data_IF_388310035198
#
_entry.id   IF_388310035198
#
_cell.length_a   1.000
_cell.length_b   1.000
_cell.length_c   1.000
_cell.angle_alpha   90.00
_cell.angle_beta   90.00
_cell.angle_gamma   90.00
#
_symmetry.space_group_name_H-M   'P 1'
#
loop_
_entity.id
_entity.type
_entity.pdbx_description
1 polymer ?
#
# COMPACT_ATOMS: atom_id res chain seq x y z
N UNK A 1 -38.96 0.47 -27.40
CA UNK A 1 -37.80 -0.74 -27.74
C UNK A 1 -36.59 0.51 -27.19
N UNK A 2 -36.12 0.99 -27.08
CA UNK A 2 -34.71 2.06 -26.61
C UNK A 2 -34.65 1.53 -25.38
N UNK A 3 -35.47 1.85 -24.09
CA UNK A 3 -35.57 1.78 -22.62
C UNK A 3 -35.34 0.26 -22.17
N UNK A 4 -36.13 -0.60 -23.31
CA UNK A 4 -35.28 -1.82 -23.27
C UNK A 4 -34.26 -2.28 -23.37
N UNK A 5 -34.00 -1.83 -24.22
CA UNK A 5 -32.39 -2.25 -24.79
C UNK A 5 -31.50 -1.47 -23.81
N UNK A 6 -31.99 -0.19 -23.68
CA UNK A 6 -30.99 0.47 -22.35
C UNK A 6 -30.71 -0.26 -20.98
N UNK A 7 -32.10 -0.77 -20.48
CA UNK A 7 -32.11 -1.90 -19.28
C UNK A 7 -31.14 -2.80 -19.31
N UNK A 8 -31.52 -3.83 -20.25
CA UNK A 8 -30.60 -5.25 -21.19
C UNK A 8 -29.00 -4.99 -20.94
N UNK A 9 -29.05 -3.76 -21.60
CA UNK A 9 -27.51 -3.32 -21.96
C UNK A 9 -26.76 -2.95 -20.69
N UNK A 10 -27.48 -2.37 -19.41
CA UNK A 10 -27.03 -1.86 -18.16
C UNK A 10 -27.02 -3.53 -16.99
N UNK A 11 -28.32 -4.08 -17.35
CA UNK A 11 -28.13 -5.06 -16.58
C UNK A 11 -27.12 -6.49 -17.02
N UNK A 12 -26.47 -6.85 -18.66
CA UNK A 12 -25.43 -7.12 -18.77
C UNK A 12 -24.00 -6.76 -18.21
N UNK A 13 -24.02 -5.26 -18.53
CA UNK A 13 -22.76 -4.83 -18.02
C UNK A 13 -22.61 -4.85 -16.26
N UNK A 14 -23.96 -4.65 -15.71
CA UNK A 14 -23.60 -4.64 -14.03
C UNK A 14 -23.45 -6.46 -13.76
N UNK A 15 -23.83 -7.17 -14.32
CA UNK A 15 -23.48 -8.82 -14.35
C UNK A 15 -22.52 -9.16 -13.50
N UNK A 16 -21.48 -8.90 -14.01
CA UNK A 16 -20.41 -9.55 -13.71
C UNK A 16 -19.76 -8.71 -12.57
N UNK A 17 -19.78 -7.53 -12.41
CA UNK A 17 -19.79 -6.70 -11.40
C UNK A 17 -20.22 -6.37 -10.45
N UNK A 18 -21.62 -6.93 -10.37
CA UNK A 18 -22.53 -7.39 -9.13
C UNK A 18 -22.47 -8.51 -8.54
N UNK A 19 -21.78 -9.48 -9.49
CA UNK A 19 -21.79 -10.76 -9.05
C UNK A 19 -19.92 -11.08 -8.15
N UNK A 20 -19.21 -9.96 -8.91
CA UNK A 20 -18.10 -9.81 -7.58
C UNK A 20 -18.16 -9.06 -6.40
N UNK A 21 -19.46 -8.24 -6.49
CA UNK A 21 -19.37 -7.50 -5.35
C UNK A 21 -20.03 -8.16 -4.51
N UNK A 22 -21.19 -9.12 -4.40
CA UNK A 22 -21.99 -9.85 -3.98
C UNK A 22 -20.67 -10.89 -3.43
N UNK A 23 -19.88 -11.47 -4.25
CA UNK A 23 -19.25 -12.30 -3.47
C UNK A 23 -18.19 -12.10 -2.85
N UNK A 24 -17.23 -10.23 -2.84
CA UNK A 24 -16.53 -10.07 -1.87
C UNK A 24 -17.13 -9.60 -0.73
N UNK A 25 -18.29 -9.05 -0.65
CA UNK A 25 -19.17 -8.03 0.15
C UNK A 25 -19.74 -9.39 1.11
N UNK A 26 -19.82 -10.65 0.98
CA UNK A 26 -20.22 -11.85 1.40
C UNK A 26 -18.72 -12.08 2.46
N UNK A 27 -17.49 -12.31 1.76
CA UNK A 27 -16.12 -13.01 2.24
C UNK A 27 -15.87 -11.95 3.82
N UNK A 28 -16.13 -10.50 3.33
CA UNK A 28 -16.13 -9.60 4.43
C UNK A 28 -17.33 -9.54 5.30
N UNK A 29 -17.79 -9.71 5.17
CA UNK A 29 -19.38 -10.20 6.12
C UNK A 29 -18.82 -11.74 6.43
N UNK A 30 -18.60 -12.66 6.70
CA UNK A 30 -18.28 -14.14 6.76
C UNK A 30 -17.15 -14.13 7.83
N UNK A 31 -15.98 -13.80 7.00
CA UNK A 31 -14.53 -14.04 7.56
C UNK A 31 -14.14 -13.17 8.77
N UNK A 32 -13.57 -13.34 9.82
CA UNK A 32 -13.45 -12.75 10.86
C UNK A 32 -12.02 -11.72 10.78
N UNK A 33 -11.03 -12.53 9.75
CA UNK A 33 -10.09 -11.49 9.79
C UNK A 33 -10.26 -10.85 8.89
N UNK A 34 -11.03 -10.35 7.75
CA UNK A 34 -11.65 -9.77 6.65
C UNK A 34 -12.26 -8.31 7.76
N UNK A 35 -12.80 -8.99 8.45
CA UNK A 35 -13.66 -8.00 9.00
C UNK A 35 -12.87 -7.28 10.05
N UNK A 36 -11.93 -7.40 10.85
CA UNK A 36 -10.90 -6.79 11.24
C UNK A 36 -9.89 -5.85 10.76
N UNK A 37 -9.44 -6.61 9.20
CA UNK A 37 -9.07 -5.97 8.28
C UNK A 37 -9.82 -4.85 7.80
N UNK A 38 -11.00 -4.66 7.65
CA UNK A 38 -11.94 -3.85 6.75
C UNK A 38 -12.10 -2.97 8.19
N UNK A 39 -12.59 -3.23 9.42
CA UNK A 39 -12.22 -1.97 10.39
C UNK A 39 -10.99 -0.76 10.91
N UNK A 40 -9.98 -1.79 10.18
CA UNK A 40 -8.47 -0.80 10.23
C UNK A 40 -8.39 -0.19 9.19
N UNK A 41 -8.51 -0.71 7.86
CA UNK A 41 -8.40 0.27 6.57
C UNK A 41 -9.38 1.23 6.36
N UNK A 42 -8.91 2.71 6.87
CA UNK A 42 -9.51 3.46 7.23
C UNK A 42 -8.81 4.82 5.76
N UNK A 43 -9.28 5.30 4.86
CA UNK A 43 -8.80 5.69 3.75
C UNK A 43 -9.59 6.94 3.74
N UNK A 44 -9.76 7.84 4.63
CA UNK A 44 -10.14 9.09 4.85
C UNK A 44 -10.10 10.06 3.38
N UNK A 45 -11.07 11.23 3.16
CA UNK A 45 -10.55 12.15 2.22
C UNK A 45 -9.90 12.73 2.40
N UNK A 46 -8.86 13.19 1.39
CA UNK A 46 -7.91 14.40 1.75
C UNK A 46 -8.79 15.58 1.95
N UNK A 47 -7.99 16.94 2.45
CA UNK A 47 -8.66 18.04 2.06
C UNK A 47 -8.24 18.66 0.96
N UNK A 48 -9.77 18.91 0.82
CA UNK A 48 -9.94 19.77 -0.26
C UNK A 48 -8.92 20.46 -1.46
N UNK A 49 -8.30 20.85 -0.56
CA UNK A 49 -7.00 22.17 -1.00
C UNK A 49 -5.86 20.90 -1.99
N UNK A 50 -5.51 19.61 -1.50
CA UNK A 50 -4.83 18.58 -2.36
C UNK A 50 -5.60 18.37 -3.45
N UNK A 51 -6.75 18.10 -3.33
CA UNK A 51 -7.37 17.36 -4.76
C UNK A 51 -7.33 19.13 -6.05
N UNK A 52 -7.29 20.03 -5.37
CA UNK A 52 -7.31 21.52 -6.26
C UNK A 52 -5.46 21.45 -6.93
N UNK A 53 -5.06 21.07 -5.82
CA UNK A 53 -3.59 21.10 -6.00
C UNK A 53 -3.15 19.74 -7.29
N UNK A 54 -3.61 18.13 -6.88
CA UNK A 54 -3.19 17.42 -8.12
C UNK A 54 -4.03 17.67 -8.91
N UNK A 55 -5.37 18.13 -9.09
CA UNK A 55 -5.93 17.86 -10.33
C UNK A 55 -7.01 18.97 -10.85
N UNK A 56 -6.60 20.32 -9.66
CA UNK A 56 -6.93 21.81 -10.09
C UNK A 56 -6.42 22.61 -11.53
N UNK A 57 -5.40 22.34 -11.91
CA UNK A 57 -4.35 22.67 -12.69
C UNK A 57 -4.79 21.76 -14.28
N UNK A 58 -5.04 20.62 -14.65
CA UNK A 58 -6.29 19.97 -15.40
C UNK A 58 -7.61 20.66 -15.92
N UNK A 59 -8.01 21.50 -15.26
CA UNK A 59 -9.50 21.99 -14.75
C UNK A 59 -9.50 23.09 -16.16
N UNK A 60 -8.84 23.87 -17.11
CA UNK A 60 -8.77 24.60 -18.03
C UNK A 60 -8.85 23.73 -18.89
N UNK A 61 -8.28 22.59 -19.19
CA UNK A 61 -8.16 21.50 -20.39
C UNK A 61 -9.41 20.54 -20.54
N UNK A 62 -10.30 20.04 -19.40
CA UNK A 62 -11.10 19.45 -19.14
C UNK A 62 -11.76 20.49 -19.47
N UNK A 63 -12.45 21.63 -19.24
CA UNK A 63 -13.29 22.72 -19.31
C UNK A 63 -13.89 22.72 -20.95
N UNK A 64 -12.30 23.06 -21.91
CA UNK A 64 -12.14 23.25 -22.85
C UNK A 64 -12.25 21.84 -23.69
N UNK A 65 -12.24 20.61 -23.38
CA UNK A 65 -12.91 19.61 -23.71
C UNK A 65 -14.01 19.37 -24.01
N UNK A 66 -14.80 19.60 -22.78
CA UNK A 66 -16.02 19.49 -22.55
C UNK A 66 -17.38 20.16 -23.79
N UNK A 67 -16.11 21.69 -23.84
CA UNK A 67 -16.56 22.77 -25.00
C UNK A 67 -17.03 22.60 -26.35
N UNK A 68 -15.48 21.33 -26.66
CA UNK A 68 -15.18 20.75 -27.69
C UNK A 68 -15.15 19.42 -28.24
N UNK A 69 -16.25 18.63 -27.47
CA UNK A 69 -16.82 17.49 -27.42
C UNK A 69 -18.40 17.37 -27.88
N UNK A 70 -18.79 18.55 -28.19
CA UNK A 70 -20.11 18.18 -28.27
C UNK A 70 -20.79 17.80 -29.86
N UNK A 71 -19.03 17.54 -30.47
CA UNK A 71 -19.63 16.86 -31.89
C UNK A 71 -19.56 15.26 -31.67
N UNK A 72 -19.65 15.08 -30.15
CA UNK A 72 -19.21 13.61 -29.69
C UNK A 72 -20.56 12.65 -29.73
N UNK A 73 -21.97 14.00 -29.83
CA UNK A 73 -23.55 13.05 -29.66
C UNK A 73 -23.37 13.37 -27.96
N UNK A 74 -24.67 13.35 -28.12
CA UNK A 74 -25.01 13.64 -26.26
C UNK A 74 -24.36 12.51 -25.50
N UNK A 75 -24.39 11.33 -26.06
CA UNK A 75 -24.88 10.11 -25.03
C UNK A 75 -23.34 9.50 -24.17
N UNK A 76 -22.22 10.28 -25.18
CA UNK A 76 -20.41 9.94 -24.69
C UNK A 76 -20.56 10.94 -23.93
N UNK A 77 -20.84 12.25 -24.17
CA UNK A 77 -20.63 13.44 -23.20
C UNK A 77 -21.30 13.05 -21.63
N UNK A 78 -22.56 13.04 -21.77
CA UNK A 78 -23.40 12.34 -20.93
C UNK A 78 -22.71 11.52 -19.90
N UNK A 79 -22.19 10.07 -20.47
CA UNK A 79 -21.59 9.11 -19.65
C UNK A 79 -20.49 9.70 -19.19
N UNK A 80 -19.23 10.34 -20.10
CA UNK A 80 -18.29 10.59 -19.36
C UNK A 80 -18.30 11.77 -18.13
N UNK A 81 -19.47 12.91 -18.36
CA UNK A 81 -19.69 13.61 -17.22
C UNK A 81 -20.52 12.60 -16.28
N UNK A 82 -21.33 12.14 -16.29
CA UNK A 82 -21.73 11.28 -15.26
C UNK A 82 -20.66 10.30 -14.52
N UNK A 83 -19.69 9.76 -15.12
CA UNK A 83 -18.80 9.39 -14.68
C UNK A 83 -17.58 10.06 -13.59
N UNK A 84 -17.32 11.24 -14.14
CA UNK A 84 -16.88 12.80 -13.49
C UNK A 84 -17.55 12.52 -12.44
N UNK A 85 -18.53 13.12 -12.27
CA UNK A 85 -19.66 13.81 -11.27
C UNK A 85 -19.89 12.71 -10.43
N UNK A 86 -20.18 11.12 -10.72
CA UNK A 86 -20.44 9.97 -9.67
C UNK A 86 -18.90 9.74 -8.77
N UNK A 87 -17.53 9.91 -10.04
CA UNK A 87 -16.51 9.41 -8.89
C UNK A 87 -15.80 11.04 -8.08
N UNK A 88 -16.84 11.53 -8.55
CA UNK A 88 -16.34 13.15 -7.80
C UNK A 88 -16.66 13.55 -6.26
N UNK A 89 -18.23 12.88 -6.55
CA UNK A 89 -19.52 12.77 -5.50
C UNK A 89 -18.83 11.50 -4.68
N UNK A 90 -18.56 10.21 -5.12
CA UNK A 90 -18.22 8.98 -4.35
C UNK A 90 -16.85 9.76 -3.05
N UNK A 91 -16.28 10.29 -3.61
CA UNK A 91 -15.40 10.64 -2.40
C UNK A 91 -15.87 11.34 -0.99
N UNK A 92 -16.96 11.90 -1.05
CA UNK A 92 -17.85 12.05 0.23
C UNK A 92 -18.31 11.27 0.60
N UNK A 93 -19.17 10.06 0.29
CA UNK A 93 -19.61 9.51 0.98
C UNK A 93 -18.82 8.74 2.20
N UNK A 94 -19.83 8.16 3.30
CA UNK A 94 -19.45 7.57 4.66
C UNK A 94 -19.33 6.30 4.62
N UNK A 95 -18.49 5.95 3.73
CA UNK A 95 -17.41 4.50 3.04
C UNK A 95 -16.05 4.71 4.09
N UNK A 96 -15.77 3.19 4.20
CA UNK A 96 -14.36 2.97 5.12
C UNK A 96 -13.45 3.51 3.88
N UNK A 97 -13.72 3.17 2.42
CA UNK A 97 -12.50 3.62 1.88
C UNK A 97 -12.51 4.75 0.62
N UNK A 98 -12.79 5.76 1.11
CA UNK A 98 -13.50 6.57 0.22
C UNK A 98 -12.55 7.64 -0.74
N UNK A 99 -11.21 7.41 -0.44
CA UNK A 99 -9.97 8.13 -1.08
C UNK A 99 -10.05 7.22 -2.29
N UNK A 100 -10.10 5.76 -2.70
CA UNK A 100 -10.14 5.04 -3.87
C UNK A 100 -11.00 4.86 -4.70
N UNK A 101 -11.90 5.12 -4.05
CA UNK A 101 -13.08 5.93 -5.23
C UNK A 101 -12.85 6.93 -6.48
N UNK A 102 -11.84 7.51 -6.02
CA UNK A 102 -11.55 8.34 -7.56
C UNK A 102 -10.77 7.70 -8.10
N UNK A 103 -10.52 6.84 -7.74
CA UNK A 103 -9.37 5.67 -8.55
C UNK A 103 -10.40 5.67 -10.38
N UNK A 104 -9.66 5.98 -11.33
CA UNK A 104 -10.03 5.80 -12.70
C UNK A 104 -10.91 7.45 -13.48
N UNK A 105 -11.49 7.79 -12.29
CA UNK A 105 -11.52 9.65 -12.63
C UNK A 105 -10.24 10.45 -13.70
N UNK A 106 -9.27 9.97 -13.34
CA UNK A 106 -7.86 10.35 -14.23
C UNK A 106 -8.36 9.99 -16.18
N UNK A 107 -9.43 8.48 -16.20
CA UNK A 107 -9.59 8.41 -17.38
C UNK A 107 -10.20 9.32 -17.76
N UNK A 108 -11.12 9.99 -17.50
CA UNK A 108 -12.27 11.04 -17.79
C UNK A 108 -11.23 12.12 -18.19
N UNK A 109 -10.46 12.30 -17.19
CA UNK A 109 -9.98 13.97 -17.53
C UNK A 109 -9.12 14.09 -18.16
N UNK A 110 -8.01 12.60 -18.78
CA UNK A 110 -7.43 12.89 -19.77
C UNK A 110 -7.79 12.93 -20.69
N UNK A 111 -8.93 11.54 -21.28
CA UNK A 111 -10.05 12.05 -22.51
C UNK A 111 -10.63 13.37 -22.77
N UNK A 112 -10.69 14.28 -21.83
CA UNK A 112 -11.35 15.54 -22.62
C UNK A 112 -10.34 16.40 -22.36
N UNK A 113 -9.02 16.12 -21.75
CA UNK A 113 -7.84 17.12 -21.77
C UNK A 113 -6.90 17.03 -23.04
N UNK A 114 -6.98 16.31 -23.48
CA UNK A 114 -6.57 15.73 -24.71
C UNK A 114 -7.31 15.71 -26.12
N UNK A 115 -9.26 15.64 -25.79
CA UNK A 115 -9.56 16.54 -26.55
C UNK A 115 -9.57 17.54 -27.07
N UNK A 116 -9.59 18.68 -25.81
CA UNK A 116 -9.20 19.92 -25.89
C UNK A 116 -7.37 20.42 -26.70
N UNK A 117 -6.79 19.65 -26.20
CA UNK A 117 -5.23 20.10 -26.88
C UNK A 117 -5.24 19.57 -28.23
N UNK A 118 -6.13 18.28 -29.18
CA UNK A 118 -6.72 18.29 -30.15
C UNK A 118 -7.00 19.68 -30.99
N UNK A 119 -7.92 19.65 -30.54
CA UNK A 119 -8.95 21.22 -31.06
C UNK A 119 -8.01 22.11 -31.02
N UNK A 120 -6.71 22.71 -30.58
CA UNK A 120 -6.39 23.82 -30.24
C UNK A 120 -5.78 23.92 -31.80
N UNK A 121 -5.56 22.98 -32.93
CA UNK A 121 -5.16 23.36 -34.46
C UNK A 121 -6.80 24.11 -34.82
N UNK A 122 -7.37 24.08 -34.47
CA UNK A 122 -9.03 24.66 -34.82
C UNK A 122 -9.26 26.06 -34.49
N UNK A 123 -8.88 26.31 -32.86
CA UNK A 123 -9.33 27.27 -31.75
C UNK A 123 -8.31 28.32 -32.08
N UNK A 124 -6.70 28.03 -32.45
CA UNK A 124 -5.71 29.27 -32.61
C UNK A 124 -5.50 29.43 -34.15
N UNK A 125 -5.19 30.41 -34.30
CA UNK A 125 -4.89 30.84 -36.04
C UNK A 125 -3.41 30.72 -36.30
N UNK A 126 -3.21 31.22 -34.80
CA UNK A 126 -1.61 31.44 -35.47
C UNK A 126 -1.00 30.03 -34.43
N UNK A 127 0.01 29.66 -35.42
CA UNK A 127 0.82 28.58 -34.93
C UNK A 127 2.05 28.72 -34.08
N UNK A 128 2.55 29.91 -33.88
CA UNK A 128 3.17 30.29 -32.57
C UNK A 128 2.89 30.03 -31.42
N UNK A 129 1.40 30.27 -31.57
CA UNK A 129 0.64 30.55 -30.09
C UNK A 129 0.43 28.63 -29.74
N UNK A 130 -0.21 27.94 -30.66
CA UNK A 130 -0.63 26.59 -30.57
C UNK A 130 1.12 25.59 -29.62
N UNK A 131 2.21 25.82 -30.90
CA UNK A 131 3.25 25.37 -29.79
C UNK A 131 3.49 25.80 -28.45
N UNK A 132 3.61 27.51 -28.01
CA UNK A 132 3.59 27.94 -26.82
C UNK A 132 2.93 27.03 -25.73
N UNK A 133 1.57 26.71 -25.97
CA UNK A 133 0.45 26.05 -25.10
C UNK A 133 1.47 24.66 -25.30
N UNK A 134 1.15 23.71 -26.02
CA UNK A 134 2.38 22.70 -26.34
C UNK A 134 3.28 22.48 -25.38
N UNK A 135 3.82 22.93 -25.89
CA UNK A 135 5.49 23.17 -24.65
C UNK A 135 5.19 23.47 -23.61
N UNK A 136 4.14 24.46 -23.17
CA UNK A 136 3.88 24.55 -21.61
C UNK A 136 3.48 23.97 -21.00
N UNK A 137 2.16 22.79 -21.76
CA UNK A 137 2.01 21.67 -21.16
C UNK A 137 2.69 19.90 -20.89
N UNK A 138 4.06 19.82 -21.81
CA UNK A 138 5.11 19.42 -21.75
C UNK A 138 5.95 19.55 -20.62
N UNK A 139 6.52 20.92 -20.68
CA UNK A 139 6.98 21.34 -19.37
C UNK A 139 6.46 20.83 -17.83
N UNK A 140 4.95 21.09 -17.82
CA UNK A 140 4.28 21.02 -16.67
C UNK A 140 4.17 19.12 -16.30
N UNK A 141 4.27 18.20 -17.40
CA UNK A 141 4.47 16.97 -17.43
C UNK A 141 5.93 16.43 -16.82
N UNK A 142 7.06 17.00 -17.00
CA UNK A 142 8.27 16.55 -16.73
C UNK A 142 8.50 16.55 -15.14
N UNK A 143 8.44 17.48 -13.87
CA UNK A 143 9.06 17.48 -12.86
C UNK A 143 8.53 16.16 -12.06
N UNK A 144 7.23 15.66 -12.45
CA UNK A 144 6.85 14.46 -11.56
C UNK A 144 7.75 13.56 -12.45
N UNK A 145 8.03 13.18 -13.34
CA UNK A 145 9.37 12.42 -14.22
C UNK A 145 10.64 12.47 -14.04
N UNK A 146 11.13 13.86 -13.61
CA UNK A 146 12.44 14.05 -13.26
C UNK A 146 12.47 13.65 -11.61
N UNK A 147 11.83 14.09 -11.06
CA UNK A 147 11.84 13.48 -9.69
C UNK A 147 11.43 12.04 -9.25
N UNK A 148 10.82 11.44 -9.95
CA UNK A 148 11.03 10.16 -10.01
C UNK A 148 12.36 9.31 -10.39
N UNK A 149 12.90 9.82 -11.57
CA UNK A 149 14.04 9.51 -11.65
C UNK A 149 14.90 9.54 -11.35
N UNK A 150 15.24 11.40 -10.50
CA UNK A 150 16.65 11.51 -9.75
C UNK A 150 16.66 10.85 -8.33
N UNK A 151 15.20 10.64 -7.68
CA UNK A 151 14.99 10.08 -7.07
C UNK A 151 15.04 8.51 -6.83
N UNK A 152 15.14 7.80 -8.01
CA UNK A 152 15.32 6.39 -7.88
C UNK A 152 17.08 6.47 -8.16
N UNK A 153 17.95 7.30 -8.51
CA UNK A 153 19.35 7.01 -9.06
C UNK A 153 19.88 7.48 -7.63
N UNK A 154 19.17 8.68 -6.73
CA UNK A 154 20.08 8.96 -5.78
C UNK A 154 19.36 7.53 -4.81
N UNK A 155 18.70 6.80 -4.76
CA UNK A 155 18.84 5.68 -4.02
C UNK A 155 19.16 4.79 -4.40
N UNK A 156 19.42 4.73 -5.70
CA UNK A 156 20.45 3.51 -6.47
C UNK A 156 21.78 3.62 -6.03
N UNK A 157 22.20 5.30 -5.87
CA UNK A 157 23.99 5.16 -5.27
C UNK A 157 23.88 5.72 -4.11
N UNK A 158 22.82 5.63 -3.13
CA UNK A 158 22.98 5.34 -1.42
C UNK A 158 21.88 4.18 -1.01
N UNK A 159 22.28 2.67 -1.13
CA UNK A 159 21.59 1.81 -0.34
C UNK A 159 21.55 1.92 0.65
N UNK A 160 20.44 2.09 0.78
CA UNK A 160 19.58 2.08 2.43
C UNK A 160 18.45 1.37 2.36
N UNK A 161 17.90 0.58 3.68
CA UNK A 161 16.38 0.49 4.08
C UNK A 161 15.24 1.42 4.07
N UNK A 162 14.52 1.36 3.19
CA UNK A 162 13.47 -0.18 3.01
C UNK A 162 13.92 -0.40 1.63
N UNK A 163 14.99 0.74 0.32
CA UNK A 163 14.88 0.28 -0.72
C UNK A 163 15.96 -1.29 -1.20
N UNK A 164 16.94 -1.20 -0.10
CA UNK A 164 17.88 -2.46 -0.13
C UNK A 164 17.94 -2.67 1.00
N UNK A 165 18.28 -4.14 0.80
CA UNK A 165 18.54 -5.05 2.19
C UNK A 165 19.79 -5.64 1.92
N UNK A 166 20.73 -5.72 2.87
CA UNK A 166 22.47 -6.10 2.22
C UNK A 166 22.15 -7.82 2.49
N UNK A 167 22.76 -8.38 1.74
CA UNK A 167 23.72 -9.41 0.97
C UNK A 167 23.85 -10.01 2.50
N UNK A 168 24.24 -9.37 3.30
CA UNK A 168 24.63 -10.38 4.78
C UNK A 168 23.58 -10.26 5.64
N UNK A 169 22.31 -9.38 5.42
CA UNK A 169 20.87 -9.75 6.20
C UNK A 169 20.54 -10.70 5.70
N UNK A 170 20.25 -11.03 3.81
CA UNK A 170 19.49 -11.65 3.24
C UNK A 170 19.94 -13.24 3.18
N UNK A 171 21.49 -13.26 3.44
CA UNK A 171 22.08 -14.75 4.11
C UNK A 171 21.11 -15.39 5.31
N UNK A 172 21.28 -14.76 6.22
CA UNK A 172 21.44 -14.81 7.48
C UNK A 172 19.18 -15.16 7.74
N UNK A 173 18.65 -14.50 6.46
CA UNK A 173 17.20 -14.90 7.01
C UNK A 173 16.69 -16.05 5.44
N UNK A 174 17.58 -16.13 5.17
CA UNK A 174 17.65 -17.70 3.85
C UNK A 174 18.24 -18.61 4.80
N UNK A 175 18.76 -18.83 6.01
CA UNK A 175 19.12 -19.95 6.01
C UNK A 175 17.97 -20.48 7.45
N UNK A 176 17.28 -19.52 7.60
CA UNK A 176 15.95 -20.47 8.19
C UNK A 176 15.43 -20.99 7.20
N UNK A 177 15.37 -21.21 5.83
CA UNK A 177 14.60 -22.28 4.66
C UNK A 177 15.59 -23.75 5.13
N UNK A 178 16.49 -23.23 5.45
CA UNK A 178 17.79 -24.45 6.14
C UNK A 178 17.17 -25.48 7.11
N UNK A 179 16.41 -24.90 8.03
CA UNK A 179 15.79 -25.16 9.26
C UNK A 179 14.72 -26.20 9.09
N UNK A 180 14.21 -27.69 9.19
CA UNK A 180 13.38 -28.14 8.71
C UNK A 180 12.10 -27.60 9.77
N UNK A 181 12.31 -26.98 10.81
CA UNK A 181 11.63 -26.55 11.90
C UNK A 181 11.26 -25.18 11.89
N UNK A 182 11.76 -24.27 11.29
CA UNK A 182 11.82 -23.02 10.54
C UNK A 182 10.20 -22.84 9.74
N UNK A 183 9.99 -24.01 8.62
CA UNK A 183 9.12 -23.59 7.80
C UNK A 183 7.66 -23.24 8.36
N UNK A 184 6.99 -22.49 8.19
CA UNK A 184 5.76 -21.80 9.00
C UNK A 184 6.20 -21.10 10.18
N UNK A 185 7.11 -21.00 10.70
CA UNK A 185 7.63 -20.98 12.58
C UNK A 185 6.89 -19.40 12.03
N UNK A 186 6.80 -19.24 13.52
CA UNK A 186 6.44 -17.73 13.94
C UNK A 186 7.53 -16.94 14.55
N UNK A 187 8.26 -15.96 13.67
CA UNK A 187 9.45 -15.50 14.06
C UNK A 187 8.98 -14.10 14.65
N UNK A 188 9.70 -13.77 15.84
CA UNK A 188 9.61 -12.25 16.16
C UNK A 188 10.68 -11.46 15.78
N UNK A 189 10.48 -10.20 15.43
CA UNK A 189 11.30 -9.26 14.67
C UNK A 189 10.95 -8.44 14.90
N UNK A 190 11.68 -7.23 14.69
CA UNK A 190 11.14 -5.70 14.36
C UNK A 190 9.95 -5.79 13.13
N UNK A 191 9.39 -4.41 13.70
CA UNK A 191 8.88 -4.19 12.30
C UNK A 191 9.50 -4.37 11.31
N UNK A 192 10.14 -3.18 10.80
CA UNK A 192 11.17 -3.24 10.00
C UNK A 192 11.98 -4.52 8.92
N UNK A 193 12.18 -5.60 9.94
CA UNK A 193 12.75 -7.09 9.43
C UNK A 193 11.57 -7.95 9.40
N UNK A 194 10.64 -7.47 9.68
CA UNK A 194 9.22 -8.54 9.80
C UNK A 194 8.93 -8.71 8.27
N UNK A 195 8.51 -7.24 7.97
CA UNK A 195 8.25 -6.86 6.33
C UNK A 195 8.98 -7.49 5.65
N UNK A 196 10.74 -7.60 5.90
CA UNK A 196 11.25 -7.82 4.86
C UNK A 196 11.47 -9.52 4.71
N UNK A 197 11.47 -10.09 6.25
CA UNK A 197 12.01 -11.59 6.32
C UNK A 197 10.99 -12.50 5.24
N UNK A 198 9.41 -12.10 5.17
CA UNK A 198 9.13 -13.54 4.07
C UNK A 198 8.97 -13.26 2.69
N UNK A 199 9.70 -12.17 2.42
CA UNK A 199 10.22 -12.23 1.07
C UNK A 199 11.64 -13.46 0.99
N UNK A 200 12.55 -13.66 1.73
CA UNK A 200 13.81 -14.52 1.73
C UNK A 200 13.25 -15.94 2.39
N UNK A 201 12.37 -15.89 3.60
CA UNK A 201 11.95 -16.95 4.30
C UNK A 201 10.59 -17.61 4.01
N UNK A 202 10.36 -18.89 3.93
CA UNK A 202 9.24 -19.52 4.30
C UNK A 202 8.49 -19.63 5.90
N UNK A 203 8.29 -18.27 6.19
CA UNK A 203 8.49 -17.81 7.71
C UNK A 203 7.06 -17.68 7.80
N UNK A 204 6.25 -17.39 8.74
CA UNK A 204 5.54 -16.12 9.70
C UNK A 204 5.71 -15.30 10.66
N UNK A 205 5.21 -14.10 10.37
CA UNK A 205 5.66 -12.63 10.83
C UNK A 205 4.43 -12.69 11.68
N UNK A 206 4.85 -11.80 13.23
CA UNK A 206 3.73 -11.58 14.20
C UNK A 206 3.28 -10.05 13.58
N UNK A 207 3.83 -9.27 12.83
CA UNK A 207 3.76 -7.42 12.75
C UNK A 207 4.55 -7.52 11.09
N UNK A 208 3.22 -7.54 10.14
CA UNK A 208 3.60 -7.18 8.66
C UNK A 208 2.77 -5.74 8.66
N UNK A 209 2.48 -5.87 7.31
CA UNK A 209 2.19 -3.75 6.65
C UNK A 209 0.94 -3.82 7.51
N UNK A 210 0.64 -2.35 7.56
CA UNK A 210 0.15 -1.83 7.94
C UNK A 210 -1.44 -2.58 8.63
N UNK A 211 -2.73 -2.82 7.60
CA UNK A 211 -3.83 -3.27 7.90
C UNK A 211 -3.95 -4.94 7.25
N UNK A 212 -2.59 -5.33 7.27
CA UNK A 212 -2.44 -7.14 7.14
C UNK A 212 -2.09 -7.79 8.74
N UNK A 213 -2.21 -6.34 9.35
CA UNK A 213 -1.49 -7.36 10.82
C UNK A 213 -2.99 -6.90 11.89
N UNK A 214 -3.70 -7.39 12.70
CA UNK A 214 -4.48 -7.23 13.25
C UNK A 214 -4.39 -6.55 14.65
N UNK A 215 -4.44 -5.72 15.14
CA UNK A 215 -4.57 -4.75 15.83
C UNK A 215 -3.02 -4.79 16.23
N UNK A 216 -2.37 -4.05 14.70
CA UNK A 216 -0.81 -3.73 14.53
C UNK A 216 -0.53 -2.91 15.43
N UNK A 217 -1.11 -2.08 15.98
CA UNK A 217 -0.55 -1.09 16.58
C UNK A 217 -0.46 -0.87 18.35
N UNK A 218 -1.29 -2.12 18.73
CA UNK A 218 -0.93 -2.69 20.05
C UNK A 218 -0.11 -3.46 20.23
N UNK A 219 -0.03 -4.59 19.05
CA UNK A 219 1.25 -5.83 18.94
C UNK A 219 2.75 -5.07 18.67
N UNK A 220 2.63 -3.99 18.43
CA UNK A 220 4.18 -2.96 17.82
C UNK A 220 4.12 -2.52 18.78
N UNK A 221 3.33 -1.87 19.71
CA UNK A 221 3.72 -1.50 21.22
C UNK A 221 4.24 -2.74 22.01
N UNK A 222 3.93 -3.79 21.89
CA UNK A 222 4.12 -4.61 23.09
C UNK A 222 5.76 -5.78 22.53
N UNK A 223 5.81 -5.52 21.23
CA UNK A 223 7.31 -5.96 20.07
C UNK A 223 8.44 -4.62 20.56
N UNK A 224 7.88 -3.91 20.71
CA UNK A 224 9.05 -2.57 21.31
C UNK A 224 9.12 -3.13 22.54
N UNK A 225 7.97 -2.89 23.89
CA UNK A 225 8.36 -3.58 25.00
C UNK A 225 9.45 -4.84 24.83
N UNK A 226 8.96 -5.53 24.17
CA UNK A 226 9.40 -7.01 24.28
C UNK A 226 11.06 -6.55 24.26
N UNK A 227 11.86 -5.98 23.85
CA UNK A 227 13.27 -5.68 23.23
C UNK A 227 13.77 -4.14 24.35
N UNK A 228 12.71 -4.19 25.19
CA UNK A 228 13.46 -3.56 25.98
C UNK A 228 14.00 -3.88 27.24
N UNK A 229 15.62 -3.52 27.76
CA UNK A 229 15.94 -3.91 28.78
C UNK A 229 15.28 -4.40 30.34
N UNK A 230 14.18 -3.47 30.38
CA UNK A 230 13.86 -3.48 31.76
C UNK A 230 12.80 -3.91 31.80
N UNK A 231 11.96 -4.53 30.50
CA UNK A 231 11.51 -5.31 30.76
C UNK A 231 11.44 -6.69 31.59
N UNK A 232 10.39 -6.81 32.19
CA UNK A 232 10.69 -8.41 33.12
C UNK A 232 10.37 -9.56 32.20
N UNK A 233 10.95 -10.62 33.01
CA UNK A 233 11.17 -11.74 31.73
C UNK A 233 10.21 -13.21 31.65
N UNK A 234 8.65 -12.60 32.96
CA UNK A 234 7.67 -12.90 32.76
C UNK A 234 7.06 -12.34 31.77
N UNK A 235 7.13 -11.06 31.19
CA UNK A 235 6.38 -10.53 30.12
C UNK A 235 6.79 -11.11 28.73
N UNK A 236 8.18 -11.38 28.30
CA UNK A 236 8.86 -11.78 27.35
C UNK A 236 8.52 -13.22 27.48
N UNK A 237 7.93 -14.34 28.44
CA UNK A 237 7.77 -15.56 28.20
C UNK A 237 6.72 -15.69 27.88
N UNK A 238 5.63 -15.21 28.21
CA UNK A 238 4.14 -14.75 28.21
C UNK A 238 3.91 -14.50 26.91
N UNK A 239 5.00 -13.68 26.15
CA UNK A 239 4.67 -13.25 24.96
C UNK A 239 5.02 -14.08 23.26
N UNK A 240 6.64 -14.93 24.29
CA UNK A 240 6.40 -16.34 23.34
C UNK A 240 5.28 -16.90 23.18
N UNK A 241 4.76 -17.36 24.47
CA UNK A 241 3.71 -18.34 24.13
C UNK A 241 2.54 -17.76 23.69
N UNK A 242 1.73 -16.42 23.60
CA UNK A 242 0.96 -15.99 23.43
C UNK A 242 0.58 -16.35 22.34
N UNK A 243 2.14 -15.79 20.81
CA UNK A 243 2.28 -15.60 19.66
C UNK A 243 2.63 -17.05 18.83
N UNK A 244 3.48 -17.61 20.39
CA UNK A 244 3.51 -19.20 19.43
C UNK A 244 5.12 -19.21 18.89
N UNK A 245 6.18 -18.10 19.38
CA UNK A 245 7.29 -17.82 18.68
C UNK A 245 7.98 -19.02 18.96
N UNK A 246 8.73 -19.08 17.88
CA UNK A 246 9.90 -20.01 17.70
C UNK A 246 11.51 -20.10 17.85
N UNK A 247 11.47 -18.30 16.42
CA UNK A 247 12.71 -17.66 16.27
C UNK A 247 12.61 -16.38 16.93
N UNK A 248 13.68 -15.81 17.12
CA UNK A 248 14.05 -14.08 17.30
C UNK A 248 14.71 -14.01 16.72
N UNK A 249 14.56 -12.71 16.26
CA UNK A 249 15.88 -12.14 15.36
C UNK A 249 16.35 -10.89 16.17
N UNK A 250 17.26 -10.85 16.19
CA UNK A 250 18.43 -9.80 17.23
C UNK A 250 19.61 -8.92 16.08
N UNK A 251 19.05 -7.97 15.43
CA UNK A 251 19.71 -7.80 14.32
C UNK A 251 19.88 -5.92 14.88
N UNK A 252 20.47 -5.14 13.94
CA UNK A 252 20.64 -3.71 13.68
C UNK A 252 18.93 -2.78 14.15
N UNK A 253 17.77 -3.59 13.42
CA UNK A 253 16.69 -2.79 13.63
C UNK A 253 16.38 -3.35 15.01
N UNK A 254 16.30 -4.64 15.41
CA UNK A 254 16.27 -4.62 17.09
C UNK A 254 17.04 -4.05 18.36
N UNK A 255 17.83 -3.64 17.97
CA UNK A 255 19.10 -3.45 18.54
C UNK A 255 18.23 -1.84 19.11
N UNK A 256 17.78 -0.94 17.82
CA UNK A 256 17.01 0.25 17.94
C UNK A 256 15.89 0.30 18.84
N UNK A 257 15.21 -0.88 19.00
CA UNK A 257 14.51 -0.86 19.76
C UNK A 257 14.73 -0.73 21.46
N UNK A 258 15.46 -1.51 21.66
CA UNK A 258 15.93 -1.37 23.43
C UNK A 258 17.49 -2.19 23.38
N UNK A 259 17.67 -2.65 24.68
CA UNK A 259 19.25 -2.62 24.75
C UNK A 259 18.80 -3.75 25.92
N UNK A 260 17.95 -4.86 25.38
CA UNK A 260 18.20 -6.45 25.99
C UNK A 260 19.01 -7.18 25.45
N UNK A 261 19.82 -8.27 26.14
CA UNK A 261 20.22 -8.46 26.00
C UNK A 261 19.60 -10.16 25.79
N UNK A 262 19.22 -10.88 24.61
CA UNK A 262 18.60 -12.42 24.25
C UNK A 262 19.94 -13.61 24.88
N UNK A 263 21.44 -12.82 25.22
CA UNK A 263 22.56 -14.05 24.58
C UNK A 263 22.30 -14.16 26.80
N UNK A 264 21.76 -13.52 27.47
CA UNK A 264 21.47 -13.71 29.01
C UNK A 264 20.53 -14.68 28.96
N UNK A 265 19.64 -15.23 28.28
CA UNK A 265 18.13 -16.26 28.33
C UNK A 265 18.48 -17.26 28.42
N UNK A 266 18.15 -18.50 29.00
CA UNK A 266 19.19 -19.67 28.90
C UNK A 266 17.74 -20.46 28.05
N UNK A 267 16.49 -20.09 27.75
CA UNK A 267 15.77 -20.49 26.80
C UNK A 267 16.02 -20.07 25.22
N UNK A 268 16.82 -19.56 24.66
CA UNK A 268 17.17 -18.81 23.91
C UNK A 268 18.71 -19.70 23.01
N UNK A 269 18.69 -20.04 21.80
CA UNK A 269 19.69 -21.10 21.53
C UNK A 269 20.07 -20.20 20.25
N UNK A 270 21.43 -19.92 20.24
CA UNK A 270 21.86 -18.92 18.53
C UNK A 270 21.87 -20.01 17.88
N UNK A 271 21.08 -20.14 16.60
CA UNK A 271 21.12 -21.07 15.52
C UNK A 271 21.93 -20.27 14.57
N UNK A 272 21.64 -19.08 14.57
CA UNK A 272 22.81 -18.20 13.13
C UNK A 272 23.07 -17.54 13.90
N UNK A 273 24.66 -16.97 13.50
CA UNK A 273 25.26 -15.50 13.88
C UNK A 273 26.10 -14.65 13.01
N UNK A 274 26.20 -13.65 12.07
CA UNK A 274 27.05 -12.99 11.54
C UNK A 274 26.99 -12.06 12.14
N UNK A 275 28.24 -10.75 11.58
CA UNK A 275 28.74 -9.66 12.21
C UNK A 275 27.01 -8.24 12.37
N UNK A 276 25.82 -8.69 11.49
CA UNK A 276 24.70 -7.74 11.63
C UNK A 276 23.90 -8.54 11.98
N UNK A 277 23.71 -9.07 12.11
CA UNK A 277 21.82 -10.40 13.11
C UNK A 277 22.55 -11.49 13.67
N UNK A 278 21.75 -12.03 14.69
CA UNK A 278 21.61 -13.28 15.48
C UNK A 278 20.14 -13.86 15.44
N UNK A 279 19.98 -14.81 15.05
CA UNK A 279 18.89 -15.97 15.21
C UNK A 279 18.83 -16.64 16.47
N UNK A 280 18.02 -16.42 17.18
CA UNK A 280 17.77 -16.96 18.43
C UNK A 280 16.59 -18.44 18.15
N UNK A 281 16.40 -19.78 18.03
CA UNK A 281 15.38 -20.52 18.02
C UNK A 281 15.32 -20.73 19.91
N UNK A 282 13.84 -20.76 19.91
CA UNK A 282 13.57 -20.31 21.43
C UNK A 282 12.93 -22.29 21.82
N UNK A 283 13.72 -22.25 23.27
CA UNK A 283 13.73 -23.52 23.64
C UNK A 283 12.93 -23.20 25.02
N UNK A 284 11.83 -24.19 24.57
CA UNK A 284 10.37 -24.20 25.75
C UNK A 284 10.32 -24.96 26.89
N UNK A 285 11.50 -25.84 26.70
CA UNK A 285 11.41 -26.90 27.76
C UNK A 285 12.18 -25.90 28.83
N UNK A 286 13.08 -24.82 28.37
CA UNK A 286 13.69 -23.96 29.72
C UNK A 286 12.82 -22.74 30.22
N UNK A 287 12.13 -22.78 29.77
CA UNK A 287 11.02 -21.72 29.90
C UNK A 287 10.42 -21.83 31.25
N UNK A 288 10.52 -20.80 32.54
CA UNK A 288 9.80 -21.35 33.65
C UNK A 288 8.55 -20.86 33.50
N UNK A 289 7.51 -21.61 34.08
CA UNK A 289 6.36 -21.75 33.94
C UNK A 289 5.41 -21.05 35.42
#
# INVERSE_FOLDING_TARGET
AKLKAVILSVVWASCLPLALLIYTAYSFLTDPYLKIWAAQNRLPPAPISLYFLSYGWLFPLVIGGIVQSRDWGNERLTLLLAWLVTGMGLIFTPITIQRRLIEGVWIVLVLLAMRFVESLHRIARQQKFQRLVVFLLFLLTLPSSILLVIGGIQSALTPKTPIFVSYRDTIGYETLNQFQKAKDAVILASYETSNVLPAYAFVRVISGHGPESPSGETVLKDIRKFYQAQTPSEFRQDFIQRYQIQYIVWGDNERKLGDWQPRLEDYLIPVYENESLVIFEVDRAKMDY
#
